data_IF_962808376806
#
_entry.id   IF_962808376806
#
_cell.length_a   1.000
_cell.length_b   1.000
_cell.length_c   1.000
_cell.angle_alpha   90.00
_cell.angle_beta   90.00
_cell.angle_gamma   90.00
#
_symmetry.space_group_name_H-M   'P 1'
#
loop_
_entity.id
_entity.type
_entity.pdbx_description
1 polymer ?
#
# COMPACT_ATOMS: atom_id res chain seq x y z
N UNK A 1 20.48 -12.56 48.59
CA UNK A 1 19.83 -11.96 49.21
C UNK A 1 20.05 -10.40 49.77
N UNK A 2 21.03 -10.24 50.77
CA UNK A 2 21.23 -9.30 51.24
C UNK A 2 21.91 -8.33 50.52
N UNK A 3 22.80 -8.21 49.93
CA UNK A 3 23.56 -7.52 49.16
C UNK A 3 22.73 -6.64 47.90
N UNK A 4 21.43 -7.12 47.44
CA UNK A 4 20.07 -6.75 46.60
C UNK A 4 19.61 -5.73 48.21
N UNK A 5 19.14 -5.52 49.34
CA UNK A 5 18.50 -5.46 50.43
C UNK A 5 19.53 -3.94 50.11
N UNK A 6 21.03 -3.84 50.77
CA UNK A 6 21.89 -2.98 50.29
C UNK A 6 21.80 -2.43 49.20
N UNK A 7 21.99 -2.53 48.15
CA UNK A 7 21.51 -1.82 47.12
C UNK A 7 19.98 -1.02 47.20
N UNK A 8 19.01 -1.52 47.41
CA UNK A 8 17.82 -0.67 47.17
C UNK A 8 17.81 0.29 48.49
N UNK A 9 18.70 -0.43 49.69
CA UNK A 9 18.70 0.97 51.07
C UNK A 9 19.31 2.17 50.28
N UNK A 10 20.99 1.85 49.23
CA UNK A 10 21.65 2.83 48.87
C UNK A 10 20.38 4.18 48.18
N UNK A 11 19.66 3.38 47.21
CA UNK A 11 19.10 4.18 46.27
C UNK A 11 17.76 5.19 46.83
N UNK A 12 17.16 4.51 48.27
CA UNK A 12 16.19 5.07 48.59
C UNK A 12 16.73 5.88 49.58
N UNK A 13 18.18 6.19 50.12
CA UNK A 13 18.76 6.91 50.51
C UNK A 13 19.35 8.07 49.84
N UNK A 14 19.90 8.05 49.02
CA UNK A 14 19.94 9.34 47.83
C UNK A 14 18.90 9.29 46.60
N UNK A 15 17.53 9.82 46.69
CA UNK A 15 16.29 9.73 46.18
C UNK A 15 16.11 10.68 45.05
N UNK A 16 17.20 11.96 45.19
CA UNK A 16 17.19 12.69 43.53
C UNK A 16 18.48 12.28 42.93
N UNK A 17 19.41 11.91 43.25
CA UNK A 17 20.37 11.12 42.30
C UNK A 17 19.83 9.42 41.87
N UNK A 18 19.06 8.86 42.22
CA UNK A 18 18.28 7.82 42.08
C UNK A 18 17.58 8.24 40.60
N UNK A 19 16.03 9.28 41.32
CA UNK A 19 15.52 10.07 40.28
C UNK A 19 16.62 10.16 38.89
N UNK A 20 17.05 10.90 38.95
CA UNK A 20 18.03 11.48 37.63
C UNK A 20 18.70 10.52 36.92
N UNK A 21 19.18 9.35 37.82
CA UNK A 21 19.45 7.90 36.93
C UNK A 21 18.46 7.39 36.11
N UNK A 22 17.47 6.72 36.74
CA UNK A 22 16.59 5.89 36.29
C UNK A 22 15.30 6.54 35.16
N UNK A 23 15.62 8.12 35.09
CA UNK A 23 15.06 9.05 34.00
C UNK A 23 15.77 9.47 32.90
N UNK A 24 17.47 9.30 33.41
CA UNK A 24 18.20 9.46 32.31
C UNK A 24 17.68 7.93 31.50
N UNK A 25 18.10 6.83 32.41
CA UNK A 25 18.21 5.52 31.71
C UNK A 25 16.94 5.24 30.77
N UNK A 26 15.60 5.92 31.36
CA UNK A 26 14.65 5.51 30.59
C UNK A 26 13.83 6.03 28.98
N UNK A 27 14.86 7.50 29.34
CA UNK A 27 15.01 8.28 28.44
C UNK A 27 15.77 7.75 26.99
N UNK A 28 16.82 7.36 27.72
CA UNK A 28 17.30 6.64 26.89
C UNK A 28 17.06 5.29 25.98
N UNK A 29 16.80 4.59 26.59
CA UNK A 29 15.54 3.21 26.71
C UNK A 29 14.26 3.36 25.59
N UNK A 30 13.97 4.68 26.10
CA UNK A 30 12.85 4.81 24.67
C UNK A 30 13.25 5.92 23.55
N UNK A 31 14.47 6.38 23.81
CA UNK A 31 14.44 6.75 22.33
C UNK A 31 15.36 5.07 21.78
N UNK A 32 16.20 4.48 22.08
CA UNK A 32 16.22 2.95 20.89
C UNK A 32 15.50 2.29 20.60
N UNK A 33 14.33 1.87 21.55
CA UNK A 33 12.97 1.33 21.20
C UNK A 33 12.50 1.86 20.20
N UNK A 34 12.46 3.70 20.16
CA UNK A 34 11.64 4.42 19.54
C UNK A 34 12.31 4.12 18.02
N UNK A 35 13.59 4.33 17.67
CA UNK A 35 14.01 3.97 16.65
C UNK A 35 14.49 2.74 16.26
N UNK A 36 14.69 2.11 16.92
CA UNK A 36 14.43 0.52 16.75
C UNK A 36 12.91 -0.22 15.81
N UNK A 37 11.66 0.69 16.78
CA UNK A 37 10.50 -0.05 16.24
C UNK A 37 10.24 1.44 14.88
N UNK A 38 11.00 2.24 14.49
CA UNK A 38 10.83 2.92 13.00
C UNK A 38 11.72 2.14 12.53
N UNK A 39 12.71 1.48 12.25
CA UNK A 39 13.70 1.18 11.74
C UNK A 39 12.39 -0.74 10.88
N UNK A 40 12.26 -1.64 11.81
CA UNK A 40 11.34 -2.36 12.24
C UNK A 40 10.18 -2.22 10.99
N UNK A 41 9.65 -1.20 11.00
CA UNK A 41 8.28 -0.65 10.36
C UNK A 41 8.81 0.04 8.79
N UNK A 42 9.67 0.54 8.49
CA UNK A 42 10.75 1.04 7.34
C UNK A 42 10.82 -0.20 6.85
N UNK A 43 11.51 -1.42 7.33
CA UNK A 43 11.88 -2.32 6.87
C UNK A 43 10.83 -3.79 6.31
N UNK A 44 9.70 -3.39 6.98
CA UNK A 44 8.47 -4.77 6.66
C UNK A 44 6.98 -4.08 5.63
N UNK A 45 8.05 -2.84 5.22
CA UNK A 45 6.48 -2.64 4.22
C UNK A 45 6.77 -3.21 3.03
N UNK A 46 5.08 -3.71 3.24
CA UNK A 46 4.53 -4.36 1.89
C UNK A 46 4.21 -5.86 2.50
N UNK A 47 4.82 -6.15 3.93
CA UNK A 47 4.83 -7.34 3.95
C UNK A 47 3.78 -7.68 4.85
N UNK A 48 2.67 -7.26 4.58
CA UNK A 48 1.84 -7.92 5.41
C UNK A 48 0.92 -8.77 4.65
N UNK A 49 1.37 -8.44 3.01
CA UNK A 49 0.51 -9.72 1.90
C UNK A 49 1.81 -10.78 2.15
N UNK A 50 0.84 -12.65 2.69
CA UNK A 50 1.79 -13.53 2.56
C UNK A 50 2.18 -13.88 0.81
N UNK A 51 1.86 -13.53 0.00
CA UNK A 51 2.89 -13.78 -0.83
C UNK A 51 3.56 -12.32 -1.24
N UNK A 52 3.87 -10.99 -0.55
CA UNK A 52 4.65 -10.13 -0.72
C UNK A 52 6.05 -10.17 -1.91
N UNK A 53 6.32 -11.34 -1.46
CA UNK A 53 7.96 -11.45 -2.04
C UNK A 53 7.84 -12.19 -3.76
N UNK A 54 6.88 -12.28 -4.09
CA UNK A 54 6.63 -12.63 -5.08
C UNK A 54 5.34 -12.26 -6.18
N UNK A 55 4.78 -11.03 -5.33
CA UNK A 55 4.11 -9.95 -6.07
C UNK A 55 5.04 -9.00 -6.76
N UNK A 56 4.84 -8.85 -8.14
CA UNK A 56 5.75 -7.74 -9.34
C UNK A 56 4.82 -6.88 -9.53
N UNK A 57 4.79 -5.44 -9.72
CA UNK A 57 3.67 -4.38 -10.68
C UNK A 57 4.76 -3.85 -11.40
N UNK A 58 4.19 -3.41 -12.75
CA UNK A 58 5.25 -3.25 -13.77
C UNK A 58 5.13 -1.21 -14.06
N UNK A 59 5.92 -1.53 -14.11
CA UNK A 59 7.03 -0.26 -14.24
C UNK A 59 7.45 0.25 -15.49
N UNK A 60 7.17 1.69 -16.00
CA UNK A 60 7.01 1.94 -17.29
C UNK A 60 8.29 2.70 -17.30
N UNK A 61 9.23 2.74 -18.45
CA UNK A 61 10.08 3.90 -18.57
C UNK A 61 10.25 4.36 -20.25
N UNK A 62 9.67 5.46 -20.25
CA UNK A 62 9.37 6.20 -21.00
C UNK A 62 10.92 6.94 -22.29
N UNK A 63 10.87 7.13 -23.58
CA UNK A 63 11.97 7.39 -24.49
C UNK A 63 12.52 8.89 -23.77
N UNK A 64 11.41 9.40 -23.02
CA UNK A 64 11.75 11.16 -22.35
C UNK A 64 12.55 10.60 -21.03
N UNK A 65 13.07 9.56 -20.41
CA UNK A 65 13.71 9.37 -19.10
C UNK A 65 12.22 9.48 -17.91
N UNK A 66 10.88 9.46 -18.69
CA UNK A 66 9.57 9.43 -17.06
C UNK A 66 9.55 8.11 -17.15
N UNK A 67 9.41 7.80 -16.08
CA UNK A 67 8.85 6.32 -14.94
C UNK A 67 7.52 6.89 -14.50
N UNK A 68 6.49 5.61 -14.97
CA UNK A 68 5.74 5.48 -13.66
C UNK A 68 5.11 4.04 -13.87
N UNK A 69 4.55 3.55 -12.47
CA UNK A 69 3.98 2.67 -12.34
C UNK A 69 2.72 2.53 -13.51
N UNK A 70 2.58 1.27 -13.62
CA UNK A 70 1.44 0.98 -15.13
C UNK A 70 1.99 1.33 -16.61
N UNK A 71 1.10 1.03 -17.30
CA UNK A 71 1.14 1.26 -18.61
C UNK A 71 0.94 0.00 -19.27
N UNK A 72 0.20 0.06 -20.06
CA UNK A 72 0.00 -0.96 -20.69
C UNK A 72 0.67 -2.09 -21.89
N UNK A 73 1.35 -3.07 -21.64
CA UNK A 73 1.16 -4.10 -22.63
C UNK A 73 0.78 -5.44 -22.95
N UNK A 74 0.02 -5.70 -23.66
CA UNK A 74 -0.09 -7.09 -24.04
C UNK A 74 0.07 -7.74 -24.16
N UNK A 75 0.60 -9.01 -23.59
CA UNK A 75 1.40 -10.61 -23.38
C UNK A 75 2.05 -10.68 -22.17
N UNK A 76 2.22 -9.11 -20.87
CA UNK A 76 3.08 -9.81 -20.00
C UNK A 76 2.32 -10.40 -18.83
N UNK A 77 0.94 -10.62 -18.98
CA UNK A 77 -0.12 -11.31 -18.33
C UNK A 77 0.19 -12.42 -18.92
N UNK A 78 0.54 -13.12 -19.98
CA UNK A 78 0.28 -14.40 -20.78
C UNK A 78 1.58 -15.28 -20.45
N UNK A 79 2.82 -14.39 -19.69
CA UNK A 79 4.12 -15.19 -19.24
C UNK A 79 3.86 -16.20 -18.38
N UNK A 80 4.82 -17.44 -18.70
CA UNK A 80 4.46 -18.73 -18.15
C UNK A 80 4.70 -18.59 -16.37
N UNK A 81 5.75 -17.71 -16.40
CA UNK A 81 5.85 -17.25 -15.45
C UNK A 81 5.15 -16.62 -14.24
N UNK A 82 3.81 -15.74 -15.28
CA UNK A 82 2.65 -15.27 -14.26
C UNK A 82 1.52 -15.97 -13.77
N UNK A 83 1.28 -16.79 -12.57
CA UNK A 83 -0.06 -17.19 -12.27
C UNK A 83 -0.81 -16.11 -11.66
N UNK A 84 -1.27 -15.40 -11.80
CA UNK A 84 -2.58 -14.37 -11.73
C UNK A 84 -2.05 -12.77 -11.99
N UNK A 85 -3.35 -12.19 -12.13
CA UNK A 85 -2.80 -10.91 -12.83
C UNK A 85 -4.26 -10.20 -12.43
N UNK A 86 -3.40 -8.87 -12.16
CA UNK A 86 -4.60 -8.10 -11.71
C UNK A 86 -4.52 -6.70 -12.11
N UNK A 87 -5.56 -5.67 -11.97
CA UNK A 87 -5.54 -4.26 -12.82
C UNK A 87 -6.09 -3.60 -11.67
N UNK A 88 -5.11 -2.40 -11.67
CA UNK A 88 -6.09 -0.94 -10.39
C UNK A 88 -5.60 -0.35 -10.89
N UNK A 89 -6.61 0.25 -10.78
CA UNK A 89 -7.26 2.20 -10.64
C UNK A 89 -7.38 2.49 -9.66
N UNK A 90 -6.63 4.03 -9.33
CA UNK A 90 -6.67 4.43 -8.34
C UNK A 90 -6.99 6.18 -8.44
N UNK A 91 -7.45 6.54 -7.88
CA UNK A 91 -8.10 7.84 -7.18
C UNK A 91 -7.80 8.41 -6.23
N UNK A 92 -6.93 9.28 -6.28
CA UNK A 92 -6.64 10.17 -5.10
C UNK A 92 -7.97 11.28 -4.60
N UNK A 93 -8.20 11.02 -3.38
CA UNK A 93 -9.49 12.61 -3.16
C UNK A 93 -10.70 12.35 -4.07
N UNK A 94 -11.14 11.04 -4.12
CA UNK A 94 -12.30 10.64 -5.03
C UNK A 94 -13.79 11.69 -3.83
N UNK A 95 -13.99 12.70 -4.61
CA UNK A 95 -15.40 12.90 -3.49
C UNK A 95 -16.51 12.19 -3.45
N UNK A 96 -17.00 11.57 -2.83
CA UNK A 96 -18.05 11.08 -2.07
C UNK A 96 -19.07 11.69 -1.15
N UNK A 97 -20.30 11.26 -1.31
CA UNK A 97 -21.13 11.91 -0.56
C UNK A 97 -22.16 11.32 0.61
N UNK A 98 -22.11 11.19 1.45
CA UNK A 98 -22.52 10.69 2.75
C UNK A 98 -23.95 11.45 2.99
N UNK A 99 -25.40 11.49 2.39
CA UNK A 99 -26.15 12.35 2.91
C UNK A 99 -25.96 13.96 2.17
N UNK A 100 -25.30 15.13 3.07
CA UNK A 100 -24.95 15.77 2.46
C UNK A 100 -23.77 16.50 3.10
N UNK A 101 -23.28 15.68 3.44
CA UNK A 101 -21.51 15.71 3.91
C UNK A 101 -20.87 14.75 2.84
N UNK A 102 -19.76 15.70 2.28
CA UNK A 102 -18.65 15.33 1.33
C UNK A 102 -17.30 14.69 2.11
N UNK A 103 -17.03 13.31 2.03
CA UNK A 103 -15.75 13.19 2.18
C UNK A 103 -14.82 12.57 1.10
N UNK A 104 -12.97 13.04 1.19
CA UNK A 104 -12.46 12.58 0.29
C UNK A 104 -12.01 11.32 0.49
N UNK A 105 -11.79 10.35 -0.21
CA UNK A 105 -11.56 9.12 -0.12
C UNK A 105 -10.28 8.65 -1.32
N UNK A 106 -9.68 7.69 -0.84
CA UNK A 106 -8.28 6.91 -1.67
C UNK A 106 -9.18 5.92 -2.16
N UNK A 107 -9.66 5.73 -3.63
CA UNK A 107 -10.61 4.40 -3.76
C UNK A 107 -9.60 3.73 -5.30
N UNK A 108 -9.32 2.71 -5.04
CA UNK A 108 -9.09 1.56 -5.71
C UNK A 108 -10.27 0.64 -6.95
N UNK A 109 -10.01 0.94 -7.95
CA UNK A 109 -10.91 -0.16 -8.89
C UNK A 109 -10.40 -0.99 -9.30
N UNK A 110 -10.64 -2.31 -9.07
CA UNK A 110 -10.23 -3.28 -8.99
C UNK A 110 -10.74 -4.78 -9.61
N UNK A 111 -10.74 -5.83 -10.02
CA UNK A 111 -11.07 -6.65 -10.75
C UNK A 111 -11.34 -8.23 -9.33
N UNK A 112 -11.97 -8.87 -10.01
CA UNK A 112 -12.06 -9.85 -9.33
C UNK A 112 -10.99 -10.70 -8.74
N UNK A 113 -10.25 -10.65 -9.17
CA UNK A 113 -8.40 -11.27 -8.74
C UNK A 113 -7.67 -10.59 -7.91
N UNK A 114 -7.88 -9.32 -7.48
CA UNK A 114 -7.31 -8.21 -6.61
C UNK A 114 -7.28 -9.29 -5.22
N UNK A 115 -8.21 -9.43 -4.80
CA UNK A 115 -8.41 -9.67 -3.36
C UNK A 115 -7.65 -11.01 -3.27
N UNK A 116 -7.68 -12.08 -4.40
CA UNK A 116 -6.54 -13.11 -4.63
C UNK A 116 -5.25 -13.15 -3.93
N UNK A 117 -4.64 -11.63 -5.01
CA UNK A 117 -3.09 -11.33 -4.91
C UNK A 117 -2.99 -10.69 -3.51
N UNK A 118 -3.99 -9.40 -2.73
CA UNK A 118 -3.98 -9.21 -1.93
C UNK A 118 -5.02 -9.30 -0.78
N UNK A 119 -4.66 -10.53 -0.01
CA UNK A 119 -5.95 -10.82 0.75
C UNK A 119 -6.12 -9.89 2.24
N UNK A 120 -7.03 -9.22 2.28
CA UNK A 120 -7.59 -8.10 3.50
C UNK A 120 -8.27 -9.19 4.35
N UNK A 121 -8.17 -8.87 5.65
CA UNK A 121 -8.99 -9.61 6.75
C UNK A 121 -10.20 -9.36 6.46
N UNK A 122 -11.39 -9.93 6.04
CA UNK A 122 -12.84 -9.20 6.00
C UNK A 122 -13.72 -8.91 7.72
N UNK A 123 -13.99 -7.80 8.25
CA UNK A 123 -14.41 -7.95 9.30
C UNK A 123 -15.93 -7.73 9.45
N UNK A 124 -16.23 -7.00 8.63
CA UNK A 124 -18.19 -7.38 8.64
C UNK A 124 -18.42 -7.13 7.06
N UNK A 125 -19.50 -7.80 6.80
CA UNK A 125 -19.91 -8.33 5.64
C UNK A 125 -19.41 -9.20 4.36
N UNK A 126 -19.27 -8.17 3.29
CA UNK A 126 -18.41 -9.66 2.23
C UNK A 126 -17.06 -8.98 1.83
N UNK A 127 -16.27 -9.66 2.22
CA UNK A 127 -14.57 -8.90 1.41
C UNK A 127 -14.80 -8.99 -0.63
N UNK A 128 -15.94 -9.50 -0.88
CA UNK A 128 -16.24 -9.66 -2.41
C UNK A 128 -17.14 -8.82 -2.72
N UNK A 129 -16.52 -7.99 -3.85
CA UNK A 129 -17.26 -6.99 -4.87
C UNK A 129 -18.55 -7.93 -5.86
N UNK A 130 -19.40 -8.04 -6.16
CA UNK A 130 -20.43 -8.96 -7.19
C UNK A 130 -21.02 -7.71 -8.03
N UNK A 131 -21.51 -6.93 -7.85
CA UNK A 131 -22.05 -5.75 -8.82
C UNK A 131 -21.03 -4.37 -8.54
N UNK A 132 -21.43 -3.94 -9.58
CA UNK A 132 -20.47 -2.80 -9.77
C UNK A 132 -20.68 -1.91 -9.39
N UNK A 133 -21.97 -1.38 -7.92
CA UNK A 133 -21.78 -0.62 -7.34
C UNK A 133 -21.71 -1.05 -5.82
N UNK A 134 -21.29 -2.32 -5.56
CA UNK A 134 -21.28 -2.99 -4.46
C UNK A 134 -19.22 -2.18 -4.01
N UNK A 135 -19.50 -1.90 -2.76
CA UNK A 135 -18.11 -1.31 -2.55
C UNK A 135 -17.53 -1.80 -1.47
N UNK A 136 -16.01 -2.21 -0.85
CA UNK A 136 -15.67 -2.76 0.22
C UNK A 136 -14.66 -1.53 0.83
N UNK A 137 -15.07 -1.18 2.11
CA UNK A 137 -13.98 0.11 2.51
C UNK A 137 -13.41 -0.59 3.94
N UNK A 138 -12.18 0.35 4.40
CA UNK A 138 -10.81 -0.07 5.24
C UNK A 138 -11.80 0.02 6.60
N UNK A 139 -11.22 -0.63 7.65
CA UNK A 139 -11.83 -0.31 9.09
C UNK A 139 -11.19 1.24 9.86
N UNK A 140 -10.20 1.81 8.97
CA UNK A 140 -9.97 3.05 8.83
C UNK A 140 -10.33 4.27 8.42
N UNK A 141 -11.11 3.89 7.59
CA UNK A 141 -12.51 4.97 6.95
C UNK A 141 -13.47 4.63 7.29
N UNK A 142 -13.93 3.42 7.78
CA UNK A 142 -15.10 3.52 8.57
C UNK A 142 -15.09 3.98 9.95
N UNK A 143 -13.82 3.90 10.51
CA UNK A 143 -14.03 4.55 11.95
C UNK A 143 -13.71 5.75 11.80
N UNK A 144 -12.93 6.44 11.26
CA UNK A 144 -12.56 7.69 11.03
C UNK A 144 -13.00 8.71 10.45
N UNK A 145 -13.75 8.08 9.19
CA UNK A 145 -14.56 9.25 8.36
C UNK A 145 -16.32 8.84 8.47
N UNK A 146 -16.56 7.57 8.96
CA UNK A 146 -17.71 7.32 9.07
C UNK A 146 -18.46 7.03 10.38
N UNK A 147 -17.44 7.56 11.59
CA UNK A 147 -17.59 7.48 12.95
C UNK A 147 -18.11 6.11 13.23
N UNK A 148 -17.71 4.95 12.62
CA UNK A 148 -17.89 3.71 13.21
C UNK A 148 -19.31 3.03 13.55
N UNK A 149 -20.57 3.98 12.62
CA UNK A 149 -21.76 3.26 12.73
C UNK A 149 -22.11 2.50 11.94
N UNK A 150 -23.36 1.60 11.50
CA UNK A 150 -23.53 0.50 10.69
C UNK A 150 -22.93 1.18 9.59
N UNK A 151 -21.97 0.22 8.29
CA UNK A 151 -21.50 0.83 7.11
C UNK A 151 -22.21 -0.41 6.64
N UNK A 152 -22.71 -1.90 6.86
CA UNK A 152 -23.09 -2.48 5.79
C UNK A 152 -24.47 -1.85 5.61
N UNK A 153 -24.84 -1.71 3.89
CA UNK A 153 -25.58 -1.51 3.47
C UNK A 153 -25.71 -0.06 3.64
N UNK A 154 -25.14 0.68 4.17
CA UNK A 154 -25.15 2.19 3.76
C UNK A 154 -24.55 2.65 2.37
N UNK A 155 -25.10 3.92 2.22
CA UNK A 155 -24.53 4.39 0.54
C UNK A 155 -24.39 5.14 0.66
N UNK A 156 -23.57 5.99 -0.59
CA UNK A 156 -23.25 7.12 -0.74
C UNK A 156 -23.09 7.47 -2.41
N UNK A 157 -23.10 8.75 -2.31
CA UNK A 157 -22.96 9.19 -3.81
C UNK A 157 -21.52 9.84 -4.39
N UNK A 158 -21.48 9.41 -5.04
CA UNK A 158 -20.06 10.29 -6.19
C UNK A 158 -20.74 11.50 -6.62
N UNK A 159 -19.81 12.08 -7.43
CA UNK A 159 -20.31 13.74 -7.70
C UNK A 159 -20.80 13.78 -8.77
N UNK A 160 -21.21 12.50 -9.65
CA UNK A 160 -21.87 12.19 -10.76
C UNK A 160 -23.59 11.53 -10.37
N UNK A 161 -23.86 11.89 -9.16
CA UNK A 161 -24.95 11.39 -8.67
C UNK A 161 -24.88 9.71 -8.43
N UNK A 162 -23.70 8.88 -9.01
CA UNK A 162 -24.32 7.20 -8.90
C UNK A 162 -24.31 7.00 -7.81
N UNK A 163 -24.83 5.75 -7.17
CA UNK A 163 -25.11 5.75 -6.00
C UNK A 163 -24.57 3.86 -5.47
N UNK A 164 -23.49 4.06 -4.73
CA UNK A 164 -22.66 3.27 -4.20
C UNK A 164 -22.88 2.61 -3.02
N UNK A 165 -23.46 0.94 -2.60
CA UNK A 165 -23.39 0.76 -1.58
C UNK A 165 -22.67 -0.18 -0.48
N UNK A 166 -22.23 -0.16 0.22
CA UNK A 166 -21.02 -0.29 1.22
C UNK A 166 -21.49 -2.06 1.29
N UNK A 167 -20.94 -2.91 0.81
CA UNK A 167 -21.09 -4.58 1.28
C UNK A 167 -20.26 -5.39 2.49
N UNK A 168 -18.89 -4.88 2.25
CA UNK A 168 -18.18 -5.48 3.57
C UNK A 168 -16.81 -3.85 3.44
N UNK A 169 -16.41 -4.50 4.92
CA UNK A 169 -15.46 -3.85 5.46
C UNK A 169 -14.53 -4.82 6.21
N UNK A 170 -13.19 -3.97 5.71
CA UNK A 170 -12.00 -5.40 5.64
C UNK A 170 -11.02 -4.38 6.67
N UNK A 171 -10.12 -5.15 7.20
CA UNK A 171 -9.10 -4.55 8.44
C UNK A 171 -7.81 -3.98 7.51
N UNK A 172 -7.26 -2.84 8.01
CA UNK A 172 -6.02 -2.37 7.54
C UNK A 172 -4.88 -3.25 7.71
N UNK A 173 -4.00 -2.72 6.91
CA UNK A 173 -2.90 -4.08 7.15
C UNK A 173 -1.91 -3.88 8.22
N UNK A 174 -1.63 -4.89 9.04
CA UNK A 174 -1.03 -5.16 9.70
C UNK A 174 0.80 -4.20 9.84
N UNK A 175 1.16 -4.05 8.79
CA UNK A 175 2.27 -3.60 8.63
C UNK A 175 2.02 -2.33 7.73
N UNK A 176 3.14 -1.17 7.54
CA UNK A 176 2.92 -0.41 6.41
C UNK A 176 3.47 -0.91 5.07
N UNK A 177 1.97 0.13 4.42
CA UNK A 177 2.52 -0.11 2.66
C UNK A 177 2.19 0.97 2.11
N UNK A 178 2.79 0.52 0.44
CA UNK A 178 3.08 1.62 -0.09
C UNK A 178 2.27 2.27 -0.66
N UNK A 179 0.92 1.68 -0.71
CA UNK A 179 -0.64 2.38 -1.17
C UNK A 179 -1.31 2.11 0.32
N UNK A 180 -2.86 3.29 0.04
CA UNK A 180 -3.60 3.34 1.12
C UNK A 180 -5.10 3.26 0.60
N UNK A 181 -5.42 2.46 -0.02
CA UNK A 181 -7.12 2.79 0.16
C UNK A 181 -8.14 2.88 0.93
N UNK A 182 -9.05 3.88 0.99
CA UNK A 182 -10.52 3.69 1.42
C UNK A 182 -11.13 2.85 1.22
N UNK A 183 -11.33 2.99 0.03
CA UNK A 183 -12.24 2.25 -0.65
C UNK A 183 -11.82 1.35 -2.02
N UNK A 184 -12.45 0.23 -1.76
CA UNK A 184 -12.58 -0.93 -3.21
C UNK A 184 -13.90 -0.83 -3.78
N UNK A 185 -13.84 -0.62 -4.98
CA UNK A 185 -14.61 -0.41 -6.06
C UNK A 185 -14.51 -1.04 -7.65
N UNK A 186 -15.60 -1.94 -7.66
CA UNK A 186 -15.05 -2.29 -9.50
C UNK A 186 -14.72 -2.16 -10.16
N UNK A 187 -13.82 -2.73 -11.23
CA UNK A 187 -13.21 -2.36 -12.35
C UNK A 187 -14.28 -1.93 -13.67
N UNK A 188 -15.60 -2.32 -13.21
CA UNK A 188 -16.46 -1.94 -14.67
C UNK A 188 -17.54 -0.93 -14.59
N UNK A 189 -16.87 -0.23 -13.96
CA UNK A 189 -16.93 1.34 -14.10
C UNK A 189 -16.18 2.13 -15.29
N UNK A 190 -17.35 2.53 -16.13
CA UNK A 190 -16.50 3.72 -16.95
C UNK A 190 -15.83 4.61 -17.04
N UNK A 191 -15.76 5.06 -15.68
CA UNK A 191 -15.63 6.54 -14.83
C UNK A 191 -14.25 6.38 -15.10
N UNK A 192 -13.35 5.08 -14.86
CA UNK A 192 -12.02 4.87 -14.66
C UNK A 192 -11.05 4.91 -15.84
N UNK A 193 -11.91 4.92 -17.13
CA UNK A 193 -10.98 4.91 -18.19
C UNK A 193 -10.30 5.76 -18.61
N UNK A 194 -9.89 6.71 -17.54
CA UNK A 194 -9.48 8.22 -18.23
C UNK A 194 -8.54 7.76 -17.08
N UNK A 195 -8.18 6.78 -16.33
CA UNK A 195 -6.84 6.94 -15.40
C UNK A 195 -5.93 5.24 -16.03
N UNK A 196 -4.57 5.36 -15.98
CA UNK A 196 -3.66 4.78 -16.30
C UNK A 196 -3.35 3.63 -15.07
N UNK A 197 -3.99 2.37 -15.85
CA UNK A 197 -4.13 1.62 -14.48
C UNK A 197 -2.29 1.06 -14.40
N UNK A 198 -2.50 0.44 -13.34
CA UNK A 198 -1.08 -0.42 -12.54
C UNK A 198 -1.47 -2.11 -12.37
N UNK A 199 -0.77 -2.31 -13.27
CA UNK A 199 -0.76 -3.61 -13.03
C UNK A 199 -0.13 -4.24 -11.94
N UNK A 200 -0.74 -5.69 -11.18
CA UNK A 200 0.15 -6.32 -10.50
C UNK A 200 -0.11 -7.66 -10.63
N UNK A 201 1.03 -8.44 -10.38
CA UNK A 201 1.15 -9.64 -11.22
C UNK A 201 1.41 -10.48 -9.66
N UNK A 202 0.81 -12.14 -9.73
CA UNK A 202 1.81 -13.15 -8.41
C UNK A 202 2.78 -13.68 -9.82
N UNK A 203 3.76 -13.79 -9.17
CA UNK A 203 4.39 -14.28 -9.55
C UNK A 203 4.88 -16.33 -9.32
N UNK A 204 5.23 -17.30 -10.45
CA UNK A 204 5.10 -18.62 -10.11
C UNK A 204 6.37 -18.72 -9.12
N UNK A 205 6.44 -19.72 -8.26
CA UNK A 205 7.64 -19.54 -7.19
C UNK A 205 8.93 -19.47 -7.99
N UNK A 206 10.05 -19.33 -8.04
CA UNK A 206 11.18 -19.04 -7.57
C UNK A 206 11.64 -18.21 -9.10
N UNK A 207 10.74 -17.54 -9.55
CA UNK A 207 10.55 -16.42 -10.72
C UNK A 207 11.80 -15.82 -10.75
N UNK A 208 12.82 -15.91 -11.28
CA UNK A 208 13.65 -14.54 -11.78
C UNK A 208 13.64 -13.73 -12.43
N UNK A 209 13.44 -12.28 -11.48
CA UNK A 209 13.01 -11.40 -11.86
C UNK A 209 13.90 -10.89 -12.87
N UNK A 210 14.90 -10.84 -12.53
CA UNK A 210 16.44 -10.22 -12.92
C UNK A 210 16.32 -10.70 -14.77
N UNK A 211 15.80 -11.86 -14.31
CA UNK A 211 15.99 -12.35 -15.92
C UNK A 211 14.77 -12.21 -16.95
N UNK A 212 13.93 -12.48 -16.27
CA UNK A 212 12.80 -11.73 -16.77
C UNK A 212 12.51 -10.42 -17.50
N UNK A 213 13.53 -9.43 -16.53
CA UNK A 213 13.63 -7.89 -17.15
C UNK A 213 14.82 -7.96 -18.01
N UNK A 214 15.36 -8.49 -17.77
CA UNK A 214 16.60 -8.61 -19.20
C UNK A 214 15.78 -9.41 -20.65
N UNK A 215 14.68 -10.27 -20.08
CA UNK A 215 13.43 -10.60 -21.63
C UNK A 215 12.81 -9.68 -21.82
N UNK A 216 12.03 -8.56 -21.26
CA UNK A 216 11.44 -7.50 -21.37
C UNK A 216 11.88 -6.18 -21.89
N UNK A 217 13.67 -6.44 -21.51
CA UNK A 217 14.74 -5.10 -21.90
C UNK A 217 14.30 -4.21 -22.93
N UNK A 218 13.70 -4.72 -23.72
CA UNK A 218 13.77 -3.87 -25.41
C UNK A 218 12.45 -3.31 -25.34
N UNK A 219 12.79 -1.74 -26.10
CA UNK A 219 11.82 -0.70 -26.31
C UNK A 219 10.83 -1.19 -27.28
N UNK A 220 9.41 -0.70 -26.88
CA UNK A 220 8.59 -0.86 -27.62
C UNK A 220 7.33 -0.16 -28.19
N UNK A 221 7.45 0.27 -29.39
CA UNK A 221 6.64 1.68 -29.89
C UNK A 221 5.01 1.16 -28.73
N UNK A 222 4.70 2.51 -28.23
CA UNK A 222 3.90 2.69 -27.88
C UNK A 222 2.46 2.28 -28.83
N UNK A 223 1.15 2.72 -28.39
CA UNK A 223 -0.24 2.94 -28.74
C UNK A 223 -0.01 4.29 -29.62
N UNK A 224 -0.36 4.54 -30.61
CA UNK A 224 -0.57 5.90 -31.79
C UNK A 224 -1.47 6.95 -30.82
N UNK A 225 -2.09 6.19 -29.82
CA UNK A 225 -2.32 7.56 -28.70
C UNK A 225 -1.51 8.33 -27.74
N UNK A 226 -0.41 7.81 -27.87
CA UNK A 226 0.50 8.33 -27.03
C UNK A 226 1.64 8.97 -27.40
N UNK A 227 2.24 10.13 -26.77
CA UNK A 227 2.62 11.31 -26.87
C UNK A 227 4.29 10.90 -26.63
N UNK A 228 4.68 9.73 -26.45
CA UNK A 228 5.75 9.05 -25.94
C UNK A 228 5.37 7.69 -27.39
N UNK A 229 7.45 7.83 -28.47
CA UNK A 229 7.40 6.69 -29.27
C UNK A 229 7.79 5.65 -28.76
N UNK A 230 8.44 5.57 -27.64
CA UNK A 230 9.29 3.89 -27.28
C UNK A 230 8.60 4.11 -25.46
N UNK A 231 8.34 2.90 -25.10
CA UNK A 231 8.06 2.57 -23.64
C UNK A 231 9.19 1.24 -23.58
N UNK A 232 9.74 1.00 -22.53
CA UNK A 232 10.18 -0.04 -21.67
C UNK A 232 9.83 -1.05 -20.47
N UNK A 233 9.41 -1.89 -20.02
CA UNK A 233 8.34 -2.28 -19.42
C UNK A 233 9.77 -3.10 -18.51
N UNK A 234 9.31 -2.88 -16.64
CA UNK A 234 9.87 -3.97 -16.02
C UNK A 234 9.00 -3.96 -14.91
N UNK A 235 9.51 -5.38 -14.66
CA UNK A 235 8.91 -5.84 -13.20
C UNK A 235 9.56 -5.48 -11.93
N UNK A 236 8.96 -4.93 -11.33
CA UNK A 236 9.67 -3.85 -9.97
C UNK A 236 8.71 -4.89 -8.58
N UNK A 237 9.55 -5.78 -8.08
CA UNK A 237 8.99 -6.44 -7.07
C UNK A 237 8.14 -5.17 -5.51
N UNK A 238 7.17 -6.04 -5.56
CA UNK A 238 6.46 -4.78 -4.34
C UNK A 238 7.21 -4.86 -3.44
N UNK A 239 8.54 -5.54 -2.70
CA UNK A 239 8.56 -5.22 -1.38
C UNK A 239 10.08 -4.21 -1.80
N UNK A 240 10.22 -3.79 -3.10
CA UNK A 240 11.11 -2.94 -3.75
C UNK A 240 10.58 -1.51 -3.95
N UNK A 241 8.94 -1.24 -4.02
CA UNK A 241 8.20 0.00 -4.59
C UNK A 241 8.42 0.66 -3.36
N UNK A 242 8.16 0.29 -2.45
CA UNK A 242 8.53 1.62 -1.05
C UNK A 242 9.78 2.52 -1.25
N UNK A 243 10.98 2.07 -1.57
CA UNK A 243 12.10 2.76 -1.93
C UNK A 243 12.35 3.34 -3.31
N UNK A 244 11.75 2.84 -4.54
CA UNK A 244 11.77 3.39 -5.69
C UNK A 244 11.05 4.81 -5.86
N UNK A 245 11.78 5.14 -6.06
CA UNK A 245 11.19 7.17 -6.23
C UNK A 245 11.18 7.20 -7.41
N UNK A 246 12.15 6.67 -8.63
CA UNK A 246 11.74 6.58 -9.98
C UNK A 246 10.46 7.21 -10.93
N UNK A 247 9.47 6.35 -9.76
CA UNK A 247 8.13 6.39 -10.71
C UNK A 247 7.15 7.47 -9.80
N UNK A 248 6.81 8.42 -10.47
CA UNK A 248 5.63 9.54 -10.02
C UNK A 248 5.56 10.19 -8.80
N UNK A 249 6.33 11.19 -8.64
CA UNK A 249 6.22 11.85 -7.58
C UNK A 249 5.25 12.32 -7.04
N UNK A 250 4.60 12.33 -7.87
CA UNK A 250 2.80 13.16 -7.83
C UNK A 250 1.31 12.36 -7.50
N UNK A 251 1.95 10.85 -7.27
CA UNK A 251 0.64 10.43 -6.87
C UNK A 251 0.35 10.23 -5.10
N UNK A 252 -0.14 10.91 -4.89
CA UNK A 252 -0.89 11.30 -3.61
C UNK A 252 -1.19 9.62 -3.09
N UNK A 253 -1.51 8.44 -3.82
CA UNK A 253 -1.37 7.36 -3.15
C UNK A 253 -0.37 6.71 -2.82
N UNK A 254 0.97 6.69 -2.88
CA UNK A 254 1.58 6.61 -2.80
C UNK A 254 2.57 6.61 -1.41
N UNK A 255 3.33 5.73 -0.29
CA UNK A 255 3.93 6.40 0.40
C UNK A 255 5.62 5.75 0.25
N UNK A 256 6.74 7.02 -0.27
CA UNK A 256 7.86 6.57 -0.38
C UNK A 256 8.12 6.46 1.21
N UNK A 257 9.81 5.78 0.68
CA UNK A 257 10.79 5.78 2.23
C UNK A 257 12.30 6.59 1.34
N UNK A 258 12.76 6.68 2.87
CA UNK A 258 13.93 6.93 2.27
C UNK A 258 15.15 6.05 2.71
N UNK A 259 15.57 4.88 1.88
CA UNK A 259 16.31 4.08 2.76
C UNK A 259 18.24 4.66 3.20
N UNK A 260 18.66 5.63 2.60
CA UNK A 260 19.47 6.44 3.42
C UNK A 260 19.10 6.80 4.97
N UNK A 261 18.32 7.20 4.91
CA UNK A 261 17.65 7.56 6.38
C UNK A 261 17.77 5.93 7.44
N UNK A 262 17.06 4.91 6.96
CA UNK A 262 16.94 3.76 7.19
C UNK A 262 18.31 3.62 7.64
N UNK A 263 19.62 3.40 6.64
CA UNK A 263 20.64 3.26 6.52
C UNK A 263 21.42 3.76 8.14
N UNK A 264 21.38 5.27 7.85
CA UNK A 264 22.04 6.05 8.93
C UNK A 264 21.71 5.52 10.04
N UNK A 265 20.15 5.31 10.51
CA UNK A 265 19.70 4.33 12.07
C UNK A 265 20.51 3.31 12.20
N UNK A 266 20.87 2.69 11.32
CA UNK A 266 21.36 1.31 11.84
C UNK A 266 22.86 1.31 12.08
N UNK A 267 23.26 2.87 11.68
CA UNK A 267 24.79 2.42 12.10
C UNK A 267 25.31 2.92 13.64
#
# INVERSE_FOLDING_TARGET
MRQIILAINALLKFKAYTLINVLGLACSLACVLTVARYIHQENTVNQCFPEYKRICLIKTSTSSGENFLGGYRSGLEKDPAVEQFTVIYQISDMPVLFGEQEIAANAFSVDSTFFKIFPYRVIAGSGRIVRSRDVVITRSFWKKKLGGKNAIGATFKNTKGNKFTIIGVVDDPDTKTSWMPDIFMSDELDEFLFFDPIYAMLMAPDTDIALLNKKYSKEHPRSKWSTYETVRYQYLPLKDLYYDKDHGKENKNYQYGNQSYVRVLMV
#
